data_IF_991386388184
#
_entry.id   IF_991386388184
#
_cell.length_a   1.000
_cell.length_b   1.000
_cell.length_c   1.000
_cell.angle_alpha   90.00
_cell.angle_beta   90.00
_cell.angle_gamma   90.00
#
_symmetry.space_group_name_H-M   'P 1'
#
loop_
_entity.id
_entity.type
_entity.pdbx_description
1 polymer ?
#
# COMPACT_ATOMS: atom_id res chain seq x y z
N UNK A 1 26.98 -26.64 14.74
CA UNK A 1 25.42 -26.55 14.11
C UNK A 1 26.21 -27.33 12.32
N UNK A 2 25.03 -28.27 12.49
CA UNK A 2 24.86 -29.29 11.44
C UNK A 2 24.76 -28.29 10.11
N UNK A 3 25.43 -28.74 9.05
CA UNK A 3 24.80 -28.87 7.97
C UNK A 3 23.84 -28.82 7.38
N UNK A 4 22.39 -29.29 8.52
CA UNK A 4 20.87 -29.62 8.31
C UNK A 4 20.06 -27.96 9.24
N UNK A 5 21.06 -27.87 10.08
CA UNK A 5 20.58 -26.41 10.64
C UNK A 5 21.15 -25.03 9.82
N UNK A 6 21.97 -25.70 9.51
CA UNK A 6 22.67 -24.10 8.55
C UNK A 6 21.61 -24.24 7.49
N UNK A 7 21.12 -25.33 7.02
CA UNK A 7 19.95 -25.41 5.56
C UNK A 7 18.88 -25.07 5.91
N UNK A 8 18.29 -25.42 6.91
CA UNK A 8 17.06 -25.02 7.70
C UNK A 8 17.19 -23.43 8.32
N UNK A 9 18.29 -22.81 8.45
CA UNK A 9 18.00 -21.48 9.03
C UNK A 9 18.40 -20.62 7.32
N UNK A 10 18.91 -21.10 6.36
CA UNK A 10 19.10 -20.85 5.03
C UNK A 10 17.74 -20.50 4.55
N UNK A 11 17.20 -22.00 4.41
CA UNK A 11 15.59 -21.96 4.21
C UNK A 11 14.75 -21.00 4.60
N UNK A 12 15.00 -20.54 6.61
CA UNK A 12 14.06 -19.45 7.35
C UNK A 12 14.73 -18.22 6.66
N UNK A 13 15.76 -18.35 6.22
CA UNK A 13 16.40 -16.76 6.03
C UNK A 13 15.71 -16.80 4.34
N UNK A 14 15.98 -17.22 3.48
CA UNK A 14 15.72 -17.14 2.18
C UNK A 14 14.13 -18.14 1.38
N UNK A 15 13.20 -18.69 2.14
CA UNK A 15 12.46 -19.52 1.96
C UNK A 15 11.53 -18.09 2.92
N UNK A 16 11.70 -16.87 2.74
CA UNK A 16 10.09 -16.00 2.36
C UNK A 16 9.97 -16.47 1.10
N UNK A 17 9.28 -17.81 1.22
CA UNK A 17 8.09 -18.28 0.32
C UNK A 17 7.09 -17.67 0.03
N UNK A 18 7.32 -16.60 -1.07
CA UNK A 18 6.47 -15.86 -2.02
C UNK A 18 4.92 -16.56 -1.76
N UNK A 19 4.27 -15.99 -0.65
CA UNK A 19 3.17 -16.57 -0.37
C UNK A 19 2.09 -16.98 -1.90
N UNK A 20 1.67 -18.36 -1.60
CA UNK A 20 0.94 -18.07 -2.96
C UNK A 20 -0.06 -17.19 -3.57
N UNK A 21 -0.37 -16.69 -2.72
CA UNK A 21 -1.47 -15.47 -2.78
C UNK A 21 -0.12 -14.16 -3.77
N UNK A 22 0.78 -14.50 -3.30
CA UNK A 22 1.98 -13.17 -4.18
C UNK A 22 2.20 -13.52 -5.11
N UNK A 23 2.45 -14.87 -5.46
CA UNK A 23 2.70 -15.66 -7.17
C UNK A 23 1.64 -15.78 -7.57
N UNK A 24 0.34 -15.80 -7.43
CA UNK A 24 -0.69 -15.54 -8.19
C UNK A 24 -1.11 -14.14 -8.46
N UNK A 25 -0.71 -12.98 -7.56
CA UNK A 25 -1.05 -11.37 -7.97
C UNK A 25 0.41 -10.98 -8.54
N UNK A 26 1.67 -12.00 -9.09
CA UNK A 26 2.45 -11.44 -9.93
C UNK A 26 2.14 -12.35 -11.44
N UNK A 27 1.80 -13.55 -11.28
CA UNK A 27 0.68 -14.02 -12.56
C UNK A 27 0.22 -13.40 -12.86
N UNK A 28 -1.17 -12.45 -12.24
CA UNK A 28 -1.51 -11.83 -13.32
C UNK A 28 -1.49 -10.57 -13.39
N UNK A 29 0.06 -10.21 -13.35
CA UNK A 29 0.43 -9.09 -13.98
C UNK A 29 1.56 -9.43 -15.03
N UNK A 30 1.49 -10.44 -15.46
CA UNK A 30 2.56 -10.82 -16.64
C UNK A 30 1.61 -9.65 -17.76
N UNK A 31 2.51 -9.62 -19.08
CA UNK A 31 2.47 -9.00 -19.84
C UNK A 31 3.07 -9.34 -20.95
N UNK A 32 2.68 -9.62 -22.08
CA UNK A 32 3.96 -9.39 -23.55
C UNK A 32 5.16 -8.87 -23.51
N UNK A 33 6.00 -9.02 -23.69
CA UNK A 33 7.48 -8.28 -23.69
C UNK A 33 7.42 -7.84 -25.58
N UNK A 34 8.09 -6.44 -25.67
CA UNK A 34 7.52 -6.15 -27.02
C UNK A 34 8.16 -7.10 -27.82
N UNK A 35 9.77 -7.58 -27.84
CA UNK A 35 10.03 -8.60 -28.45
C UNK A 35 9.97 -9.75 -28.01
N UNK A 36 8.97 -10.35 -27.58
CA UNK A 36 8.80 -11.90 -27.10
C UNK A 36 7.52 -12.14 -28.14
N UNK A 37 7.57 -13.66 -28.36
CA UNK A 37 6.77 -14.28 -29.70
C UNK A 37 5.82 -14.94 -29.02
N UNK A 38 4.46 -14.89 -29.60
CA UNK A 38 3.70 -14.90 -28.66
C UNK A 38 3.69 -16.90 -28.09
N UNK A 39 4.19 -17.60 -28.77
CA UNK A 39 4.54 -19.17 -28.49
C UNK A 39 4.84 -18.88 -27.33
N UNK A 40 6.55 -18.24 -26.65
CA UNK A 40 7.18 -18.09 -25.69
C UNK A 40 6.51 -17.41 -24.51
N UNK A 41 5.66 -16.79 -25.31
CA UNK A 41 4.39 -15.71 -24.07
C UNK A 41 3.18 -17.11 -23.18
N UNK A 42 2.79 -17.59 -24.13
CA UNK A 42 1.75 -18.81 -24.23
C UNK A 42 2.29 -19.48 -22.80
N UNK A 43 3.84 -20.20 -23.44
CA UNK A 43 4.66 -20.97 -22.48
C UNK A 43 4.75 -20.70 -21.34
N UNK A 44 5.09 -19.36 -21.43
CA UNK A 44 5.55 -18.44 -20.10
C UNK A 44 4.36 -18.28 -19.06
N UNK A 45 2.87 -17.77 -19.45
CA UNK A 45 1.77 -17.96 -18.89
C UNK A 45 1.24 -19.24 -18.37
N UNK A 46 1.55 -20.49 -19.17
CA UNK A 46 1.42 -22.01 -18.97
C UNK A 46 2.09 -22.30 -17.47
N UNK A 47 3.64 -21.77 -17.14
CA UNK A 47 4.13 -21.90 -16.21
C UNK A 47 3.73 -21.51 -14.84
N UNK A 48 3.40 -20.43 -15.28
CA UNK A 48 2.91 -19.30 -13.95
C UNK A 48 1.48 -19.92 -13.57
N UNK A 49 0.63 -20.17 -14.16
CA UNK A 49 -0.37 -20.75 -13.71
C UNK A 49 -0.50 -22.26 -12.86
N UNK A 50 0.07 -22.98 -13.70
CA UNK A 50 0.85 -24.10 -12.87
C UNK A 50 1.55 -23.91 -11.76
N UNK A 51 2.43 -22.65 -11.37
CA UNK A 51 2.97 -22.70 -10.26
C UNK A 51 2.01 -22.14 -9.37
N UNK A 52 1.49 -21.13 -9.75
CA UNK A 52 0.18 -20.45 -9.17
C UNK A 52 -0.96 -20.93 -8.34
N UNK A 53 -0.92 -22.46 -8.70
CA UNK A 53 -2.06 -23.14 -8.41
C UNK A 53 -3.59 -22.50 -8.19
N UNK A 54 -3.83 -21.83 -9.81
CA UNK A 54 -4.91 -21.43 -9.82
C UNK A 54 -6.46 -22.25 -9.58
N UNK A 55 -5.92 -23.57 -9.72
CA UNK A 55 -7.28 -24.52 -9.83
C UNK A 55 -7.68 -24.73 -8.46
N UNK A 56 -7.06 -24.04 -6.91
CA UNK A 56 -7.38 -24.25 -6.09
C UNK A 56 -7.85 -22.98 -5.51
N UNK A 57 -8.10 -22.04 -6.30
CA UNK A 57 -8.68 -20.41 -5.70
C UNK A 57 -10.17 -20.17 -5.53
N UNK A 58 -9.99 -20.34 -4.17
CA UNK A 58 -11.81 -19.54 -4.22
C UNK A 58 -12.54 -18.71 -5.17
N UNK A 59 -13.76 -18.61 -5.16
CA UNK A 59 -14.38 -17.36 -5.56
C UNK A 59 -13.23 -16.24 -4.52
N UNK A 60 -13.82 -16.13 -3.68
CA UNK A 60 -13.25 -15.11 -2.69
C UNK A 60 -11.88 -14.76 -2.54
N UNK A 61 -10.87 -15.43 -3.01
CA UNK A 61 -9.48 -15.83 -2.67
C UNK A 61 -9.26 -15.07 -4.03
N UNK A 62 -9.83 -15.03 -5.28
CA UNK A 62 -10.37 -14.33 -6.78
C UNK A 62 -10.71 -12.71 -6.68
N UNK A 63 -11.74 -12.79 -6.00
CA UNK A 63 -11.99 -11.66 -5.73
C UNK A 63 -10.95 -10.46 -5.03
N UNK A 64 -10.29 -10.94 -3.91
CA UNK A 64 -9.27 -10.58 -3.74
C UNK A 64 -7.64 -10.19 -4.67
N UNK A 65 -7.54 -10.92 -4.91
CA UNK A 65 -6.64 -10.59 -5.94
C UNK A 65 -6.86 -9.66 -7.16
N UNK A 66 -8.49 -9.51 -8.05
CA UNK A 66 -8.78 -8.92 -7.97
C UNK A 66 -8.54 -7.45 -7.86
N UNK A 67 -9.17 -6.93 -6.64
CA UNK A 67 -8.86 -6.13 -6.09
C UNK A 67 -7.69 -5.12 -5.88
N UNK A 68 -6.77 -6.17 -5.86
CA UNK A 68 -5.05 -5.71 -5.65
C UNK A 68 -4.88 -5.63 -6.87
N UNK A 69 -4.90 -6.18 -8.09
CA UNK A 69 -4.96 -6.09 -9.39
C UNK A 69 -5.01 -4.76 -9.83
N UNK A 70 -6.44 -4.22 -8.86
CA UNK A 70 -7.18 -3.16 -9.92
C UNK A 70 -6.61 -1.72 -9.06
N UNK A 71 -5.77 -1.67 -8.31
CA UNK A 71 -4.70 -0.63 -7.73
C UNK A 71 -3.58 -0.33 -8.77
N UNK A 72 -3.63 0.12 -9.70
CA UNK A 72 -2.52 0.41 -10.30
C UNK A 72 -1.85 1.55 -10.26
N UNK A 73 -2.26 2.66 -9.74
CA UNK A 73 -1.77 3.83 -9.41
C UNK A 73 -0.39 3.73 -7.95
N UNK A 74 0.62 4.73 -8.66
CA UNK A 74 1.74 4.41 -7.39
C UNK A 74 1.59 5.16 -6.18
N UNK A 75 0.12 6.09 -5.80
CA UNK A 75 0.08 6.17 -4.45
C UNK A 75 -1.29 5.14 -3.32
N UNK A 76 -1.38 3.92 -4.76
CA UNK A 76 -1.88 3.09 -4.31
C UNK A 76 -1.47 2.02 -3.76
N UNK A 77 0.21 2.36 -3.46
CA UNK A 77 1.36 0.93 -3.16
C UNK A 77 0.74 0.77 -1.83
N UNK A 78 1.06 1.64 -0.63
CA UNK A 78 0.76 1.37 0.74
C UNK A 78 -0.25 0.57 0.61
N UNK A 79 -1.95 0.76 0.20
CA UNK A 79 -2.46 -0.28 -0.19
C UNK A 79 -2.51 -1.46 -0.60
N UNK A 80 -1.80 -1.75 -1.51
CA UNK A 80 -1.36 -2.94 -2.12
C UNK A 80 -0.95 -3.78 -0.80
N UNK A 81 0.15 -3.19 -0.38
CA UNK A 81 1.22 -3.54 0.81
C UNK A 81 0.24 -4.06 1.82
N UNK A 82 -0.53 -3.01 2.36
CA UNK A 82 -1.46 -3.50 3.55
C UNK A 82 -2.10 -4.40 3.41
N UNK A 83 -2.97 -4.71 2.17
CA UNK A 83 -3.67 -5.88 2.09
C UNK A 83 -2.56 -7.32 1.69
N UNK A 84 -1.61 -7.58 0.91
CA UNK A 84 -0.93 -8.43 0.91
C UNK A 84 -0.56 -8.73 2.28
N UNK A 85 -0.01 -7.73 3.32
CA UNK A 85 0.37 -8.06 4.52
C UNK A 85 -0.93 -9.06 5.37
N UNK A 86 -2.00 -8.40 5.04
CA UNK A 86 -3.00 -8.62 5.88
C UNK A 86 -3.62 -10.90 5.36
N UNK A 87 -3.40 -10.81 4.03
CA UNK A 87 -3.98 -11.95 3.33
C UNK A 87 -2.21 -13.32 3.80
N UNK A 88 -1.06 -12.85 4.06
CA UNK A 88 0.03 -13.22 4.48
C UNK A 88 -0.18 -13.58 6.33
N UNK A 89 -1.19 -13.22 7.10
CA UNK A 89 -1.83 -13.50 8.43
C UNK A 89 -2.68 -14.25 8.61
N UNK A 90 -3.71 -14.30 7.71
CA UNK A 90 -5.06 -14.74 7.48
C UNK A 90 -5.27 -14.77 5.90
N UNK A 91 -5.30 -15.84 5.17
CA UNK A 91 -5.53 -16.26 3.62
C UNK A 91 -7.05 -16.07 4.05
N UNK A 92 -7.96 -16.74 4.57
CA UNK A 92 -9.24 -16.19 4.42
C UNK A 92 -10.17 -15.08 4.97
N UNK A 93 -9.04 -14.35 4.81
CA UNK A 93 -9.34 -12.89 5.02
C UNK A 93 -10.60 -12.67 3.86
N UNK A 94 -11.76 -11.71 4.64
CA UNK A 94 -12.78 -11.53 3.18
C UNK A 94 -12.19 -10.69 2.67
N UNK A 95 -12.92 -10.10 1.73
CA UNK A 95 -12.49 -8.83 0.35
C UNK A 95 -13.03 -8.01 1.07
N UNK A 96 -14.57 -7.36 1.65
CA UNK A 96 -14.80 -6.60 2.21
C UNK A 96 -13.91 -5.97 3.95
N UNK A 97 -13.42 -6.95 4.34
CA UNK A 97 -12.95 -6.76 5.87
C UNK A 97 -11.31 -5.84 5.23
N UNK A 98 -10.69 -6.21 3.66
CA UNK A 98 -9.74 -5.97 3.39
C UNK A 98 -9.99 -4.34 2.72
N UNK A 99 -11.07 -4.21 2.33
CA UNK A 99 -11.33 -2.86 1.70
C UNK A 99 -12.00 -2.13 3.09
N UNK A 100 -12.76 -2.38 3.90
CA UNK A 100 -12.69 -1.31 5.12
C UNK A 100 -11.52 -0.83 6.11
N UNK A 101 -10.10 -2.50 6.19
CA UNK A 101 -9.07 -1.34 6.29
C UNK A 101 -8.58 -0.46 5.33
N UNK A 102 -8.52 -0.67 4.19
CA UNK A 102 -8.27 0.67 3.02
C UNK A 102 -8.89 1.66 3.67
N UNK A 103 -9.84 1.67 3.51
CA UNK A 103 -10.51 2.97 4.00
C UNK A 103 -9.96 3.56 5.17
N UNK A 104 -10.08 2.95 6.24
CA UNK A 104 -9.60 3.15 7.67
C UNK A 104 -7.74 3.77 7.19
N UNK A 105 -7.33 3.30 6.95
CA UNK A 105 -6.11 3.68 6.37
C UNK A 105 -6.03 4.71 5.72
N UNK A 106 -7.02 5.07 4.67
CA UNK A 106 -7.03 6.43 4.13
C UNK A 106 -7.59 7.44 4.70
N UNK A 107 -8.93 7.38 5.52
CA UNK A 107 -9.16 8.57 7.09
C UNK A 107 -7.87 8.91 7.40
N UNK A 108 -6.88 7.90 7.99
CA UNK A 108 -5.76 8.26 9.26
C UNK A 108 -5.44 8.83 8.49
N UNK A 109 -4.41 8.82 7.12
CA UNK A 109 -3.55 9.89 6.29
C UNK A 109 -4.09 11.15 6.39
N UNK A 110 -5.21 11.32 5.96
CA UNK A 110 -6.35 12.66 6.20
C UNK A 110 -6.18 13.15 7.14
N UNK A 111 -6.49 12.28 8.44
CA UNK A 111 -6.47 13.30 9.48
C UNK A 111 -4.99 13.89 9.80
N UNK A 112 -4.20 13.10 10.05
CA UNK A 112 -2.51 13.23 10.24
C UNK A 112 -2.02 14.04 9.03
N UNK A 113 -2.48 14.65 8.20
CA UNK A 113 -2.09 15.83 6.94
C UNK A 113 -2.70 16.75 7.26
N UNK A 114 -4.08 17.11 7.95
CA UNK A 114 -4.73 18.21 8.86
C UNK A 114 -3.99 18.47 9.44
N UNK A 115 -3.53 17.42 10.64
CA UNK A 115 -3.16 18.15 11.92
C UNK A 115 -1.85 18.75 11.36
N UNK A 116 -1.12 17.99 10.74
CA UNK A 116 0.45 18.69 10.03
C UNK A 116 0.00 19.93 9.71
N UNK A 117 -1.07 19.96 8.56
CA UNK A 117 -1.21 21.62 8.20
C UNK A 117 -1.47 23.04 9.37
N UNK A 118 -2.30 22.39 10.16
CA UNK A 118 -2.57 23.10 11.22
C UNK A 118 -1.54 23.08 12.23
N UNK A 119 -0.31 22.47 12.28
CA UNK A 119 0.71 22.64 13.27
C UNK A 119 1.86 24.04 12.87
N UNK A 120 1.61 23.43 10.88
CA UNK A 120 2.61 24.46 10.44
C UNK A 120 1.83 26.05 10.16
N UNK A 121 0.22 26.17 10.52
CA UNK A 121 -0.01 27.40 10.72
C UNK A 121 0.35 28.32 12.05
N UNK A 122 0.20 27.02 12.79
CA UNK A 122 0.47 27.71 14.22
C UNK A 122 1.52 27.79 14.26
N UNK A 123 2.65 27.70 13.72
CA UNK A 123 3.86 27.46 14.00
C UNK A 123 4.49 29.25 12.95
N UNK A 124 3.69 29.27 12.10
CA UNK A 124 3.84 30.32 11.30
C UNK A 124 3.28 32.02 11.95
N UNK A 125 2.19 31.51 12.77
CA UNK A 125 1.47 32.76 13.37
C UNK A 125 2.47 32.69 14.78
N UNK A 126 3.19 31.90 15.51
CA UNK A 126 4.05 32.10 16.09
C UNK A 126 5.46 32.97 16.09
N UNK A 127 5.68 32.86 14.48
CA UNK A 127 6.91 33.18 14.05
C UNK A 127 6.79 34.73 13.93
N UNK A 128 5.85 35.41 13.69
CA UNK A 128 5.10 36.58 12.88
C UNK A 128 5.57 37.82 13.87
N UNK A 129 6.35 38.99 13.58
CA UNK A 129 6.33 40.14 14.49
C UNK A 129 4.93 40.58 14.58
N UNK A 130 4.58 40.90 15.30
CA UNK A 130 3.40 41.05 16.13
C UNK A 130 3.54 42.57 15.91
N UNK A 131 2.94 43.25 14.30
CA UNK A 131 3.25 44.85 14.19
C UNK A 131 1.71 45.28 14.79
N UNK A 132 2.33 45.72 16.09
CA UNK A 132 1.00 47.08 16.36
C UNK A 132 0.57 47.76 15.73
N UNK A 133 -0.54 47.86 15.12
CA UNK A 133 -1.62 48.78 14.33
C UNK A 133 -2.90 48.70 14.95
N UNK A 134 -3.11 48.92 16.13
CA UNK A 134 -4.57 50.19 16.21
C UNK A 134 -4.88 50.97 17.67
N UNK A 135 -4.20 52.67 17.54
CA UNK A 135 -4.77 53.20 18.03
C UNK A 135 -4.60 55.01 17.42
N UNK A 136 -5.94 55.15 16.72
CA UNK A 136 -6.01 56.53 16.10
C UNK A 136 -6.94 57.09 17.26
N UNK A 137 -7.16 57.86 17.83
CA UNK A 137 -7.89 58.97 18.23
C UNK A 137 -8.18 59.60 19.31
N UNK A 138 -7.83 61.10 19.39
CA UNK A 138 -8.44 61.86 20.62
C UNK A 138 -7.07 62.67 21.32
N UNK A 139 -6.59 63.87 20.57
CA UNK A 139 -7.12 65.07 21.54
C UNK A 139 -6.74 66.29 20.86
N UNK A 140 -7.70 66.88 20.75
CA UNK A 140 -7.52 68.46 20.64
C UNK A 140 -7.09 69.35 22.17
N UNK A 141 -6.44 70.13 21.56
CA UNK A 141 -6.70 71.46 22.77
C UNK A 141 -6.86 72.19 22.04
N UNK A 142 -7.77 73.19 22.99
CA UNK A 142 -8.17 74.60 23.02
C UNK A 142 -7.24 75.39 23.54
N UNK A 143 -6.65 76.72 22.48
CA UNK A 143 -6.03 77.60 23.15
C UNK A 143 -5.16 78.88 21.74
#
# INVERSE_FOLDING_TARGET
MDFTDLVNQLKKIFDSSESIFQIRHQTMKMRLHPNEEFEVFAGRVNRAVERSQFGDLTAEKFKTLLFICGMTQQDQELYRQLVLNELNKNSEAKLMDLAKKCEQLKSTKRTSQAIAEQDHAVAAVRTAPFAKKLATSERRPAG
#
